data_IF_596539833772
#
_entry.id   IF_596539833772
#
_cell.length_a   1.000
_cell.length_b   1.000
_cell.length_c   1.000
_cell.angle_alpha   90.00
_cell.angle_beta   90.00
_cell.angle_gamma   90.00
#
_symmetry.space_group_name_H-M   'P 1'
#
loop_
_entity.id
_entity.type
_entity.pdbx_description
1 polymer ?
#
# COMPACT_ATOMS: atom_id res chain seq x y z
N UNK A 1 -42.66 28.09 22.37
CA UNK A 1 -42.47 27.04 21.25
C UNK A 1 -41.64 27.47 20.13
N UNK A 2 -40.46 26.74 20.39
CA UNK A 2 -39.31 26.92 20.07
C UNK A 2 -39.42 26.15 18.65
N UNK A 3 -39.38 27.14 17.43
CA UNK A 3 -39.15 26.43 16.05
C UNK A 3 -37.83 25.15 15.56
N UNK A 4 -37.79 24.42 14.80
CA UNK A 4 -36.88 23.50 14.91
C UNK A 4 -36.13 24.02 13.63
N UNK A 5 -34.52 24.37 13.90
CA UNK A 5 -33.17 24.53 12.68
C UNK A 5 -33.36 24.03 11.87
N UNK A 6 -33.91 23.84 10.84
CA UNK A 6 -33.47 23.09 9.41
C UNK A 6 -31.97 23.22 9.66
N UNK A 7 -31.42 22.70 9.87
CA UNK A 7 -29.95 22.43 9.64
C UNK A 7 -29.67 21.88 7.96
N UNK A 8 -29.45 22.82 6.81
CA UNK A 8 -28.87 22.07 5.58
C UNK A 8 -28.20 21.46 5.56
N UNK A 9 -27.95 20.46 4.62
CA UNK A 9 -26.84 19.25 4.83
C UNK A 9 -25.89 19.79 4.26
N UNK A 10 -24.75 19.74 5.38
CA UNK A 10 -23.35 20.51 4.82
C UNK A 10 -22.92 19.58 3.22
N UNK A 11 -22.91 20.58 2.19
CA UNK A 11 -22.38 20.36 1.32
C UNK A 11 -21.07 19.60 1.37
N UNK A 12 -21.33 18.17 1.02
CA UNK A 12 -19.74 17.61 0.98
C UNK A 12 -19.42 17.18 -0.72
N UNK A 13 -18.46 18.05 -0.62
CA UNK A 13 -17.63 18.14 -1.61
C UNK A 13 -16.63 17.01 -2.00
N UNK A 14 -17.33 16.55 -3.17
CA UNK A 14 -16.80 14.99 -3.14
C UNK A 14 -16.03 14.88 -4.84
N UNK A 15 -14.86 15.10 -4.99
CA UNK A 15 -14.10 14.74 -6.13
C UNK A 15 -14.27 13.08 -6.94
N UNK A 16 -15.08 13.32 -7.98
CA UNK A 16 -14.81 12.24 -9.18
C UNK A 16 -13.36 11.37 -8.59
N UNK A 17 -13.49 10.24 -8.33
CA UNK A 17 -12.68 9.04 -8.62
C UNK A 17 -12.22 8.85 -10.54
N UNK A 18 -10.67 9.12 -10.79
CA UNK A 18 -11.18 9.11 -12.23
C UNK A 18 -9.95 7.35 -12.51
N UNK A 19 -10.84 6.90 -13.68
CA UNK A 19 -10.10 5.48 -13.79
C UNK A 19 -8.50 6.18 -13.72
N UNK A 20 -7.75 5.10 -13.46
CA UNK A 20 -6.50 4.72 -13.75
C UNK A 20 -5.95 3.12 -14.10
N UNK A 21 -5.58 3.53 -15.01
CA UNK A 21 -4.98 2.49 -16.15
C UNK A 21 -3.29 1.88 -15.40
N UNK A 22 -3.69 0.62 -15.34
CA UNK A 22 -2.25 -0.60 -15.38
C UNK A 22 -1.67 -0.86 -16.20
N UNK A 23 -1.12 -0.77 -17.31
CA UNK A 23 -0.28 -1.35 -18.16
C UNK A 23 0.38 -2.78 -17.92
N UNK A 24 0.61 -3.59 -19.08
CA UNK A 24 0.87 -4.66 -19.02
C UNK A 24 2.77 -4.60 -18.38
N UNK A 25 3.01 -3.46 -19.16
CA UNK A 25 4.47 -3.30 -18.92
C UNK A 25 5.10 -2.64 -17.32
N UNK A 26 4.03 -1.71 -16.94
CA UNK A 26 3.87 -0.96 -15.27
C UNK A 26 3.68 -2.55 -14.74
N UNK A 27 2.73 -3.28 -15.06
CA UNK A 27 2.67 -4.46 -14.24
C UNK A 27 3.24 -5.40 -13.90
N UNK A 28 4.70 -5.63 -14.87
CA UNK A 28 5.61 -6.72 -14.59
C UNK A 28 6.84 -5.68 -13.65
N UNK A 29 7.09 -4.44 -14.01
CA UNK A 29 7.98 -3.54 -13.05
C UNK A 29 7.75 -4.04 -11.72
N UNK A 30 6.46 -3.53 -11.61
CA UNK A 30 5.97 -3.80 -10.40
C UNK A 30 6.05 -5.04 -9.68
N UNK A 31 5.42 -5.88 -10.38
CA UNK A 31 5.85 -7.62 -10.47
C UNK A 31 7.38 -7.98 -9.59
N UNK A 32 8.15 -7.57 -10.44
CA UNK A 32 9.52 -7.47 -10.02
C UNK A 32 10.45 -6.62 -9.09
N UNK A 33 9.82 -5.26 -8.54
CA UNK A 33 9.90 -5.21 -7.72
C UNK A 33 9.73 -5.82 -6.51
N UNK A 34 8.32 -5.96 -6.24
CA UNK A 34 7.86 -6.89 -5.14
C UNK A 34 8.59 -7.99 -4.81
N UNK A 35 9.36 -8.57 -6.01
CA UNK A 35 10.06 -9.56 -6.04
C UNK A 35 11.58 -9.62 -5.34
N UNK A 36 12.03 -8.67 -6.04
CA UNK A 36 13.43 -8.12 -5.02
C UNK A 36 13.24 -7.46 -3.89
N UNK A 37 12.35 -6.61 -3.78
CA UNK A 37 12.44 -6.21 -2.14
C UNK A 37 11.85 -7.48 -1.44
N UNK A 38 11.38 -8.64 -1.69
CA UNK A 38 10.68 -9.49 -0.94
C UNK A 38 12.29 -10.48 -0.40
N UNK A 39 13.53 -10.66 -1.90
CA UNK A 39 14.92 -10.97 -1.83
C UNK A 39 15.42 -10.59 -0.64
N UNK A 40 15.64 -9.17 -1.07
CA UNK A 40 16.42 -8.27 0.29
C UNK A 40 15.96 -8.49 1.55
N UNK A 41 14.35 -7.96 1.78
CA UNK A 41 13.85 -8.56 3.13
C UNK A 41 14.05 -9.68 3.71
N UNK A 42 14.37 -10.91 3.16
CA UNK A 42 14.82 -12.05 3.68
C UNK A 42 16.09 -12.04 3.76
N UNK A 43 17.07 -11.81 3.16
CA UNK A 43 18.79 -11.37 3.41
C UNK A 43 18.53 -10.66 4.76
N UNK A 44 18.14 -9.70 4.41
CA UNK A 44 18.59 -8.81 5.84
C UNK A 44 17.71 -9.18 7.21
N UNK A 45 16.60 -9.44 7.30
CA UNK A 45 16.00 -10.19 8.61
C UNK A 45 16.62 -12.27 9.03
N UNK A 46 16.86 -12.16 7.91
CA UNK A 46 17.31 -13.82 8.37
C UNK A 46 18.95 -13.68 8.33
N UNK A 47 20.24 -12.76 7.90
CA UNK A 47 21.63 -12.63 8.13
C UNK A 47 21.87 -11.18 8.69
N UNK A 48 21.38 -10.69 8.28
CA UNK A 48 22.19 -9.13 8.67
C UNK A 48 21.60 -8.85 9.91
N UNK A 49 20.02 -8.98 10.74
CA UNK A 49 19.81 -8.82 11.91
C UNK A 49 20.28 -9.31 12.88
N UNK A 50 20.08 -11.08 12.92
CA UNK A 50 21.43 -11.54 13.90
C UNK A 50 22.31 -11.01 13.67
N UNK A 51 23.40 -11.09 12.90
CA UNK A 51 24.55 -10.22 12.96
C UNK A 51 25.21 -9.18 13.82
N UNK A 52 23.50 -8.48 13.79
CA UNK A 52 23.73 -6.95 14.40
C UNK A 52 23.51 -7.34 15.95
N UNK A 53 23.00 -8.25 16.57
CA UNK A 53 22.79 -9.03 17.85
C UNK A 53 21.43 -8.84 18.15
N UNK A 54 21.00 -9.47 16.75
CA UNK A 54 19.32 -9.15 17.09
C UNK A 54 18.26 -7.65 16.92
N UNK A 55 17.19 -8.20 17.64
CA UNK A 55 16.02 -6.83 17.70
C UNK A 55 16.74 -6.48 19.29
N UNK A 56 17.89 -6.74 19.62
CA UNK A 56 18.22 -6.05 20.68
C UNK A 56 18.69 -4.87 20.73
N UNK A 57 19.61 -4.87 19.53
CA UNK A 57 20.23 -3.66 18.68
C UNK A 57 19.27 -2.97 17.93
N UNK A 58 19.36 -1.54 18.56
CA UNK A 58 18.77 -0.31 17.94
C UNK A 58 18.94 -0.74 16.58
N UNK A 59 20.16 -0.95 15.69
CA UNK A 59 20.38 -0.76 14.31
C UNK A 59 19.35 -1.96 13.88
N UNK A 60 19.32 -2.78 14.06
CA UNK A 60 18.35 -3.99 13.65
C UNK A 60 17.00 -3.71 13.62
N UNK A 61 16.29 -2.94 14.55
CA UNK A 61 15.13 -2.39 14.77
C UNK A 61 14.89 -0.94 13.87
N UNK A 62 15.75 -0.46 13.56
CA UNK A 62 15.59 0.66 12.49
C UNK A 62 16.03 0.32 10.84
N UNK A 63 16.32 -0.51 10.89
CA UNK A 63 17.14 -1.86 9.54
C UNK A 63 15.15 -2.36 9.17
N UNK A 64 14.70 -2.81 10.47
CA UNK A 64 13.29 -3.94 10.26
C UNK A 64 12.43 -2.71 9.82
N UNK A 65 12.61 -1.85 10.62
CA UNK A 65 11.18 -0.65 10.20
C UNK A 65 11.35 0.13 9.09
N UNK A 66 12.88 0.29 8.73
CA UNK A 66 12.88 0.73 7.12
C UNK A 66 12.40 -0.19 5.77
N UNK A 67 12.53 -1.48 5.92
CA UNK A 67 12.32 -2.21 5.34
C UNK A 67 10.48 -2.10 4.94
N UNK A 68 9.78 -2.07 6.61
CA UNK A 68 8.54 -1.99 6.67
C UNK A 68 7.89 -0.47 5.93
N UNK A 69 8.40 0.55 6.14
CA UNK A 69 8.31 1.28 5.78
C UNK A 69 8.83 1.70 4.04
N UNK A 70 9.82 1.24 3.56
CA UNK A 70 10.07 0.84 2.35
C UNK A 70 8.33 0.62 1.58
N UNK A 71 8.26 -0.78 1.86
CA UNK A 71 6.95 -1.77 1.86
C UNK A 71 5.72 -0.77 1.78
N UNK A 72 5.36 -0.17 3.10
CA UNK A 72 4.18 0.70 3.27
C UNK A 72 4.34 2.15 2.14
N UNK A 73 5.05 2.75 2.25
CA UNK A 73 4.85 4.30 1.71
C UNK A 73 5.08 3.74 0.17
N UNK A 74 5.93 2.61 -0.51
CA UNK A 74 6.29 2.30 -2.14
C UNK A 74 4.81 2.35 -2.77
N UNK A 75 4.05 2.75 -2.14
CA UNK A 75 2.42 2.02 -2.64
C UNK A 75 2.25 0.68 -2.57
N UNK A 76 3.36 -0.11 -1.62
CA UNK A 76 3.53 -1.45 -1.77
C UNK A 76 3.77 -2.34 -3.38
N UNK A 77 4.70 -1.24 -3.82
CA UNK A 77 5.31 -1.83 -5.29
C UNK A 77 3.73 -2.16 -6.43
N UNK A 78 3.03 -1.47 -6.25
CA UNK A 78 1.60 -1.76 -6.68
C UNK A 78 0.56 -0.91 -6.53
N UNK A 79 1.04 -0.13 -7.36
CA UNK A 79 -0.35 1.38 -8.09
C UNK A 79 -0.77 2.21 -7.05
N UNK A 80 -0.25 3.46 -7.45
CA UNK A 80 -0.85 4.98 -6.20
C UNK A 80 -2.14 4.58 -5.92
N UNK A 81 -2.71 3.76 -7.19
CA UNK A 81 -4.67 3.39 -6.74
C UNK A 81 -5.06 2.51 -6.54
N UNK A 82 -4.02 1.43 -5.58
CA UNK A 82 -4.29 0.24 -5.33
C UNK A 82 -6.00 0.22 -4.39
N UNK A 83 -6.41 1.64 -3.97
CA UNK A 83 -7.52 1.81 -3.21
C UNK A 83 -8.90 1.64 -4.31
N UNK A 84 -8.39 2.49 -5.42
CA UNK A 84 -9.87 2.48 -6.63
C UNK A 84 -10.31 0.81 -7.14
N UNK A 85 -9.49 -0.39 -7.20
CA UNK A 85 -9.85 -1.32 -7.24
C UNK A 85 -11.05 -1.81 -6.68
N UNK A 86 -11.03 -1.73 -4.93
CA UNK A 86 -11.57 -1.78 -3.74
C UNK A 86 -13.10 -0.84 -3.99
N UNK A 87 -12.64 0.37 -4.15
CA UNK A 87 -13.53 1.49 -4.20
C UNK A 87 -15.00 1.43 -5.65
N UNK A 88 -14.30 0.53 -6.52
CA UNK A 88 -15.38 -0.21 -7.46
C UNK A 88 -15.64 -1.45 -6.82
N UNK A 89 -15.80 -1.96 -6.05
CA UNK A 89 -16.64 -2.98 -5.76
C UNK A 89 -15.68 -4.30 -6.41
N UNK A 90 -15.35 -4.70 -7.32
CA UNK A 90 -14.88 -5.70 -7.85
C UNK A 90 -13.57 -6.64 -7.33
N UNK A 91 -13.87 -6.84 -6.46
CA UNK A 91 -13.08 -7.97 -5.55
C UNK A 91 -13.38 -9.02 -6.10
N UNK A 92 -12.89 -10.18 -6.73
CA UNK A 92 -13.31 -11.30 -6.78
C UNK A 92 -14.16 -12.03 -8.44
N UNK A 93 -14.39 -10.81 -8.93
CA UNK A 93 -14.94 -11.52 -10.36
C UNK A 93 -13.65 -11.56 -11.20
N UNK A 94 -13.18 -12.80 -11.06
CA UNK A 94 -12.13 -12.96 -12.17
C UNK A 94 -12.83 -13.54 -13.96
N UNK A 95 -12.68 -12.70 -14.62
CA UNK A 95 -13.87 -13.16 -15.97
C UNK A 95 -13.18 -14.56 -16.92
N UNK A 96 -14.16 -14.79 -16.89
CA UNK A 96 -14.19 -16.24 -17.58
C UNK A 96 -13.01 -15.59 -19.06
N UNK A 97 -11.35 -16.51 -18.74
CA UNK A 97 -10.46 -16.49 -19.89
C UNK A 97 -9.90 -18.07 -19.96
#
# INVERSE_FOLDING_TARGET
>A
MSAPIAQAPLAREGQLLQPAMLDAQAMAYMNFARLEHRKLEALVRTIVIPMLGGYHNELAKELDRHLEQARTFSGNFCWQHRHLGASYGLVGEGADV
#
